data_IF_722215349484
#
_entry.id   IF_722215349484
#
_cell.length_a   1.000
_cell.length_b   1.000
_cell.length_c   1.000
_cell.angle_alpha   90.00
_cell.angle_beta   90.00
_cell.angle_gamma   90.00
#
_symmetry.space_group_name_H-M   'P 1'
#
loop_
_entity.id
_entity.type
_entity.pdbx_description
1 polymer ?
#
# COMPACT_ATOMS: atom_id res chain seq x y z
N UNK A 1 -12.54 3.97 2.50
CA UNK A 1 -11.67 4.98 1.26
C UNK A 1 -10.78 5.92 2.22
N UNK A 2 -9.68 6.59 1.44
CA UNK A 2 -8.79 7.52 1.81
C UNK A 2 -9.19 8.32 2.17
N UNK A 3 -10.74 8.82 1.99
CA UNK A 3 -11.30 10.15 2.80
C UNK A 3 -11.37 9.80 4.19
N UNK A 4 -11.90 8.81 3.84
CA UNK A 4 -12.26 8.44 5.64
C UNK A 4 -11.32 8.36 6.34
N UNK A 5 -10.21 7.64 6.15
CA UNK A 5 -8.82 7.51 6.18
C UNK A 5 -8.42 8.78 7.11
N UNK A 6 -8.31 9.62 6.08
CA UNK A 6 -7.88 10.93 7.02
C UNK A 6 -8.82 11.70 7.38
N UNK A 7 -10.09 11.73 7.03
CA UNK A 7 -11.11 12.53 8.51
C UNK A 7 -10.94 12.23 9.84
N UNK A 8 -10.85 10.92 9.92
CA UNK A 8 -10.78 10.09 11.04
C UNK A 8 -9.70 9.93 12.01
N UNK A 9 -8.75 10.73 11.66
CA UNK A 9 -7.64 10.57 12.39
C UNK A 9 -8.04 10.56 13.97
N UNK A 10 -8.39 11.83 14.44
CA UNK A 10 -9.14 11.75 16.42
C UNK A 10 -10.19 10.57 16.25
N UNK A 11 -10.96 9.77 14.94
CA UNK A 11 -11.99 8.58 15.98
C UNK A 11 -10.76 7.13 15.72
N UNK A 12 -9.85 7.75 14.85
CA UNK A 12 -8.80 6.46 15.04
C UNK A 12 -8.02 5.91 16.21
N UNK A 13 -7.68 7.41 16.90
CA UNK A 13 -7.33 7.18 18.42
C UNK A 13 -8.15 6.47 19.37
N UNK A 14 -9.70 6.62 19.29
CA UNK A 14 -10.08 6.03 19.63
C UNK A 14 -10.58 4.70 19.39
N UNK A 15 -10.81 4.54 18.15
CA UNK A 15 -10.96 3.09 17.61
C UNK A 15 -9.96 2.21 17.79
N UNK A 16 -8.39 2.92 18.09
CA UNK A 16 -7.41 1.92 18.25
C UNK A 16 -7.98 1.15 19.22
N UNK A 17 -8.00 1.91 20.87
CA UNK A 17 -8.50 0.98 21.56
C UNK A 17 -9.31 0.23 21.43
N UNK A 18 -10.28 0.20 21.04
CA UNK A 18 -11.44 -1.25 20.38
C UNK A 18 -10.32 -2.17 19.52
N UNK A 19 -9.86 -1.50 18.71
CA UNK A 19 -8.90 -2.28 18.06
C UNK A 19 -8.13 -3.85 18.29
N UNK A 20 -7.83 -3.07 19.43
CA UNK A 20 -6.72 -3.94 20.52
C UNK A 20 -8.19 -5.21 20.91
N UNK A 21 -9.16 -5.19 20.85
CA UNK A 21 -9.89 -6.07 21.06
C UNK A 21 -10.79 -6.75 19.96
N UNK A 22 -10.81 -6.11 19.20
CA UNK A 22 -11.56 -6.47 18.07
C UNK A 22 -10.79 -6.10 16.69
N UNK A 23 -9.70 -6.81 16.30
CA UNK A 23 -8.85 -6.48 15.21
C UNK A 23 -9.69 -6.27 14.09
N UNK A 24 -9.49 -6.04 13.33
CA UNK A 24 -10.45 -6.18 11.41
C UNK A 24 -9.01 -7.31 10.68
N UNK A 25 -9.89 -8.62 10.46
CA UNK A 25 -9.08 -9.20 9.65
C UNK A 25 -8.71 -8.72 8.60
N UNK A 26 -9.05 -7.72 7.64
CA UNK A 26 -8.94 -7.29 6.49
C UNK A 26 -9.04 -5.76 6.88
N UNK A 27 -8.00 -4.73 6.08
CA UNK A 27 -8.11 -2.95 5.81
C UNK A 27 -7.66 -2.93 4.41
N UNK A 28 -8.89 -2.42 3.81
CA UNK A 28 -8.85 -1.65 2.38
C UNK A 28 -8.83 -0.25 2.50
N UNK A 29 -7.58 -0.13 1.93
CA UNK A 29 -7.08 1.43 1.69
C UNK A 29 -6.84 1.83 0.16
N UNK A 30 -7.64 2.50 -0.39
CA UNK A 30 -7.46 3.26 -1.66
C UNK A 30 -7.04 4.50 -1.53
N UNK A 31 -5.97 4.29 -2.40
CA UNK A 31 -4.83 5.59 -2.45
C UNK A 31 -4.64 6.27 -1.03
N UNK A 32 -4.30 5.75 -0.12
CA UNK A 32 -4.01 6.15 1.14
C UNK A 32 -3.25 7.32 1.82
N UNK A 33 -2.40 7.42 0.36
CA UNK A 33 -0.97 8.35 0.39
C UNK A 33 -1.50 9.54 -0.35
N UNK A 34 -2.48 9.60 -0.81
CA UNK A 34 -2.70 10.45 -2.18
C UNK A 34 -2.77 11.72 -1.60
N UNK A 35 -3.26 11.77 -0.61
CA UNK A 35 -3.34 13.54 -0.06
C UNK A 35 -2.97 14.14 1.24
N UNK A 36 -1.53 13.54 0.93
CA UNK A 36 -0.90 13.37 2.46
C UNK A 36 0.87 13.93 2.09
N UNK A 37 1.32 14.36 2.69
CA UNK A 37 2.76 15.40 2.42
C UNK A 37 3.84 13.63 2.72
N UNK A 38 5.06 13.98 2.89
CA UNK A 38 5.85 12.90 2.42
C UNK A 38 5.86 11.93 3.80
N UNK A 39 6.40 13.31 4.91
CA UNK A 39 6.37 12.48 6.64
C UNK A 39 5.06 12.12 6.56
N UNK A 40 4.11 12.63 6.48
CA UNK A 40 2.84 11.74 6.85
C UNK A 40 2.29 10.09 6.05
N UNK A 41 3.37 10.21 5.27
CA UNK A 41 2.86 8.91 3.84
C UNK A 41 3.56 8.15 4.68
N UNK A 42 4.76 8.19 4.92
CA UNK A 42 5.60 7.27 5.35
C UNK A 42 4.96 6.76 6.75
N UNK A 43 4.71 7.93 7.83
CA UNK A 43 4.36 7.37 8.89
C UNK A 43 2.97 6.25 8.92
N UNK A 44 2.04 6.46 7.72
CA UNK A 44 0.90 6.21 7.66
C UNK A 44 1.52 4.41 7.14
N UNK A 45 2.11 4.29 6.22
CA UNK A 45 2.85 3.00 5.55
C UNK A 45 3.04 2.42 6.88
N UNK A 46 4.18 2.79 7.44
CA UNK A 46 4.73 2.46 8.59
C UNK A 46 3.67 1.66 9.65
N UNK A 47 2.42 2.61 9.80
CA UNK A 47 1.49 1.87 10.62
C UNK A 47 0.80 0.73 9.69
N UNK A 48 0.64 0.82 9.05
CA UNK A 48 0.27 -0.76 8.06
C UNK A 48 0.56 -1.33 8.34
N UNK A 49 2.52 -1.18 7.54
CA UNK A 49 3.06 -2.70 7.80
C UNK A 49 3.11 -3.39 9.19
N UNK A 50 3.39 -2.34 10.36
CA UNK A 50 3.04 -3.01 11.79
C UNK A 50 1.89 -3.75 12.01
N UNK A 51 0.84 -3.02 11.41
CA UNK A 51 -0.39 -4.24 12.14
C UNK A 51 -0.44 -5.21 10.94
N UNK A 52 0.15 -5.17 9.71
CA UNK A 52 0.11 -6.50 9.15
C UNK A 52 1.49 -7.36 9.58
N UNK A 53 2.33 -6.64 10.22
CA UNK A 53 3.50 -7.65 10.69
C UNK A 53 3.12 -8.27 12.49
N UNK A 54 2.44 -7.47 13.26
CA UNK A 54 2.70 -7.40 14.46
C UNK A 54 0.99 -8.31 14.63
N UNK A 55 -0.20 -8.04 13.58
CA UNK A 55 -1.40 -8.56 14.07
C UNK A 55 -2.12 -9.31 13.01
N UNK A 56 -0.90 -9.75 12.18
CA UNK A 56 -1.37 -10.57 10.99
C UNK A 56 -3.02 -9.73 10.37
N UNK A 57 -2.90 -8.64 10.14
CA UNK A 57 -3.87 -7.84 9.68
C UNK A 57 -3.43 -8.05 8.14
N UNK A 58 -4.39 -8.59 7.25
CA UNK A 58 -4.53 -8.23 5.47
C UNK A 58 -4.42 -6.81 5.64
N UNK A 59 -3.90 -6.34 4.43
CA UNK A 59 -4.46 -5.08 4.12
C UNK A 59 -4.14 -5.18 2.65
N UNK A 60 -5.38 -4.59 1.57
CA UNK A 60 -5.39 -4.54 0.38
C UNK A 60 -5.32 -3.19 0.15
N UNK A 61 -4.22 -2.69 -0.51
CA UNK A 61 -4.24 -1.27 -0.82
C UNK A 61 -4.35 -1.31 -2.45
N UNK A 62 -5.24 0.05 -2.68
CA UNK A 62 -5.26 0.52 -4.12
C UNK A 62 -4.12 1.66 -4.29
N UNK A 63 -3.10 1.90 -5.13
CA UNK A 63 -2.19 2.94 -5.44
C UNK A 63 -1.48 2.49 -6.36
N UNK A 64 -1.04 3.81 -7.36
CA UNK A 64 -0.44 4.25 -8.15
C UNK A 64 1.02 4.54 -7.89
N UNK A 65 1.30 4.42 -6.41
CA UNK A 65 2.97 5.48 -6.20
C UNK A 65 3.69 4.17 -5.42
N UNK A 66 4.70 4.00 -6.23
CA UNK A 66 5.52 2.97 -6.00
C UNK A 66 6.60 2.90 -4.60
N UNK A 67 6.68 3.45 -3.87
CA UNK A 67 6.77 3.96 -2.52
C UNK A 67 5.59 3.57 -1.83
N UNK A 68 4.69 3.75 -1.68
CA UNK A 68 3.60 2.86 -1.27
C UNK A 68 3.46 1.32 -1.27
N UNK A 69 3.41 1.13 -2.63
CA UNK A 69 3.57 0.02 -3.11
C UNK A 69 4.67 -0.93 -2.27
N UNK A 70 6.20 -0.43 -1.91
CA UNK A 70 7.36 -0.99 -1.92
C UNK A 70 6.84 -1.52 -0.08
N UNK A 71 6.03 -1.60 0.44
CA UNK A 71 5.74 -1.37 1.61
C UNK A 71 5.06 -2.74 1.57
N UNK A 72 4.51 -3.16 0.42
CA UNK A 72 3.68 -4.58 0.68
C UNK A 72 4.80 -5.56 0.73
N UNK A 73 4.07 -6.49 0.61
CA UNK A 73 4.43 -8.07 0.66
C UNK A 73 4.41 -8.66 -1.00
N UNK A 74 3.59 -8.24 -1.29
CA UNK A 74 2.92 -8.96 -2.55
C UNK A 74 2.30 -7.12 -4.05
N UNK A 75 2.68 -7.25 -4.91
CA UNK A 75 2.11 -6.14 -5.94
C UNK A 75 1.42 -6.98 -6.56
N UNK A 76 0.30 -6.27 -7.35
CA UNK A 76 -0.36 -6.78 -8.43
C UNK A 76 -0.76 -5.66 -9.51
N UNK A 77 0.15 -6.12 -10.57
CA UNK A 77 0.01 -5.22 -11.14
C UNK A 77 -1.46 -5.80 -12.06
N UNK A 78 -2.04 -4.04 -12.96
CA UNK A 78 -3.30 -3.81 -13.41
C UNK A 78 -2.86 -3.45 -14.85
N UNK A 79 -3.36 -3.85 -15.66
CA UNK A 79 -3.51 -2.78 -16.93
C UNK A 79 -4.43 -2.80 -17.57
N UNK A 80 -5.74 -2.32 -18.03
CA UNK A 80 -6.94 -2.27 -19.06
C UNK A 80 -7.84 -3.48 -18.20
N UNK A 81 -7.71 -3.10 -16.51
CA UNK A 81 -8.92 -4.20 -16.01
C UNK A 81 -8.11 -6.02 -16.16
N UNK A 82 -7.32 -5.68 -16.19
CA UNK A 82 -6.48 -7.45 -16.49
C UNK A 82 -5.20 -7.10 -15.75
N UNK A 83 -4.26 -8.12 -14.86
CA UNK A 83 -3.48 -8.85 -13.79
C UNK A 83 -2.41 -8.76 -15.44
N UNK A 84 -1.50 -7.55 -15.10
CA UNK A 84 -0.52 -7.51 -16.27
C UNK A 84 0.67 -8.59 -15.67
N UNK A 85 1.31 -8.34 -14.32
CA UNK A 85 2.06 -9.28 -13.61
C UNK A 85 2.09 -9.31 -11.80
N UNK A 86 2.84 -9.84 -11.67
CA UNK A 86 3.02 -9.77 -9.98
C UNK A 86 4.42 -9.88 -9.35
N UNK A 87 4.32 -8.96 -8.22
CA UNK A 87 5.64 -9.21 -7.71
C UNK A 87 5.81 -9.32 -6.18
N UNK A 88 6.62 -9.91 -5.58
CA UNK A 88 6.73 -10.51 -4.59
C UNK A 88 8.16 -10.37 -4.03
N UNK A 89 7.89 -9.68 -2.85
CA UNK A 89 8.92 -9.24 -2.41
C UNK A 89 10.07 -10.30 -1.64
N UNK A 90 9.19 -11.76 -1.34
CA UNK A 90 10.48 -12.64 -1.04
C UNK A 90 11.43 -12.14 0.33
N UNK A 91 12.19 -12.43 -0.11
CA UNK A 91 14.04 -12.13 0.41
C UNK A 91 14.70 -11.15 0.22
N UNK A 92 13.83 -9.92 -0.80
CA UNK A 92 14.17 -8.68 -0.89
C UNK A 92 13.93 -7.57 0.40
N UNK A 93 15.41 -6.82 0.32
CA UNK A 93 14.79 -5.52 0.84
C UNK A 93 13.80 -5.12 0.35
N UNK A 94 13.52 -3.55 1.02
CA UNK A 94 12.83 -2.89 0.72
C UNK A 94 13.18 -1.82 -1.06
N UNK A 95 14.08 -1.63 -0.47
CA UNK A 95 14.58 -0.70 -1.76
C UNK A 95 14.91 -1.45 -2.94
N UNK A 96 15.36 -3.03 -2.61
CA UNK A 96 15.21 -3.82 -4.13
C UNK A 96 14.15 -4.00 -4.95
N UNK A 97 13.29 -4.37 -3.74
CA UNK A 97 11.65 -4.14 -4.32
C UNK A 97 10.87 -2.87 -5.13
N UNK A 98 11.35 -1.81 -4.59
CA UNK A 98 11.01 -0.63 -4.93
C UNK A 98 11.72 -0.55 -6.19
N UNK A 99 12.82 -0.50 -6.34
CA UNK A 99 13.51 -1.12 -7.75
C UNK A 99 12.62 -1.63 -8.68
N UNK A 100 12.43 -2.82 -8.67
CA UNK A 100 12.15 -3.25 -9.49
C UNK A 100 10.23 -2.99 -9.21
N UNK A 101 9.70 -2.74 -8.68
CA UNK A 101 8.36 -1.85 -8.95
C UNK A 101 8.42 -0.87 -10.25
N UNK A 102 9.31 0.00 -9.53
CA UNK A 102 9.81 1.14 -10.54
C UNK A 102 10.05 0.11 -12.02
N UNK A 103 10.88 -0.78 -12.33
CA UNK A 103 11.11 -1.04 -13.59
C UNK A 103 9.91 -1.43 -14.25
N UNK A 104 9.40 -2.05 -13.55
CA UNK A 104 7.73 -2.88 -14.01
C UNK A 104 7.25 -2.28 -14.43
N UNK A 105 6.90 -0.84 -13.78
CA UNK A 105 5.83 0.31 -14.12
C UNK A 105 6.21 0.93 -15.39
N UNK A 106 7.76 1.25 -15.40
CA UNK A 106 8.56 1.71 -16.99
C UNK A 106 7.75 0.81 -17.92
N UNK A 107 8.29 -0.40 -17.67
CA UNK A 107 7.84 -1.26 -18.74
C UNK A 107 6.31 -1.03 -19.75
N UNK A 108 5.46 -1.17 -18.34
CA UNK A 108 4.13 -0.57 -18.86
C UNK A 108 3.84 0.58 -19.36
N UNK A 109 4.19 1.57 -18.94
CA UNK A 109 4.63 2.93 -19.37
C UNK A 109 5.08 3.07 -20.87
N UNK A 110 6.23 2.24 -20.97
CA UNK A 110 7.11 2.08 -22.18
C UNK A 110 6.24 1.40 -23.39
N UNK A 111 5.34 0.41 -23.11
CA UNK A 111 4.35 -0.38 -24.08
C UNK A 111 3.52 1.05 -24.57
N UNK A 112 2.65 1.42 -23.35
CA UNK A 112 1.84 2.56 -23.80
C UNK A 112 2.30 3.99 -25.31
N UNK A 113 3.93 4.27 -24.43
CA UNK A 113 4.46 5.43 -25.56
C UNK A 113 4.99 4.90 -26.76
N UNK A 114 5.01 3.17 -27.17
CA UNK A 114 5.61 2.72 -27.70
C UNK A 114 4.11 2.85 -28.74
N UNK A 115 3.14 3.01 -28.50
CA UNK A 115 1.75 2.94 -29.28
C UNK A 115 1.89 4.61 -29.84
#
# INVERSE_FOLDING_TARGET
RQRQMCIRDRRQRTSAARAFINLPSIIFADEPTGALDSKSTLDLLKRLKYMNEEFNTTILMVTHDPVAASFSNRVVMLKDGQIFTELYQGDDDKQTFYKEIIRTQSVLGGINYEL
#
